data_IF_192380926623
#
_entry.id   IF_192380926623
#
_cell.length_a   1.000
_cell.length_b   1.000
_cell.length_c   1.000
_cell.angle_alpha   90.00
_cell.angle_beta   90.00
_cell.angle_gamma   90.00
#
_symmetry.space_group_name_H-M   'P 1'
#
loop_
_entity.id
_entity.type
_entity.pdbx_description
1 polymer ?
#
# COMPACT_ATOMS: atom_id res chain seq x y z
N UNK A 1 42.83 56.53 -0.04
CA UNK A 1 41.82 55.81 -0.60
C UNK A 1 41.00 55.13 -0.33
N UNK A 2 39.75 55.36 -0.51
CA UNK A 2 38.53 54.70 0.22
C UNK A 2 38.05 53.38 -1.15
N UNK A 3 38.43 52.58 -0.89
CA UNK A 3 37.48 51.27 -1.67
C UNK A 3 36.22 50.59 -1.41
N UNK A 4 34.65 51.14 -1.35
CA UNK A 4 33.89 50.07 -1.48
C UNK A 4 33.29 49.53 -2.63
N UNK A 5 33.94 48.06 -1.63
CA UNK A 5 33.31 47.23 -2.84
C UNK A 5 31.44 46.44 -2.29
N UNK A 6 30.91 46.48 -3.22
CA UNK A 6 29.62 46.34 -3.50
C UNK A 6 29.60 45.28 -3.45
N UNK A 7 29.17 43.70 -2.21
CA UNK A 7 28.39 42.35 -2.71
C UNK A 7 26.98 42.04 -3.02
N UNK A 8 27.07 41.61 -4.78
CA UNK A 8 25.61 41.93 -4.51
C UNK A 8 24.56 40.33 -4.10
N UNK A 9 24.07 40.10 -3.59
CA UNK A 9 23.23 39.39 -2.92
C UNK A 9 22.64 38.67 -4.00
N UNK A 10 23.51 37.63 -4.46
CA UNK A 10 22.55 36.37 -5.13
C UNK A 10 21.66 35.55 -4.63
N UNK A 11 20.29 36.33 -5.35
CA UNK A 11 19.16 35.65 -4.92
C UNK A 11 19.04 33.98 -5.27
N UNK A 12 19.12 33.24 -4.32
CA UNK A 12 19.05 31.94 -5.03
C UNK A 12 17.26 31.94 -4.97
N UNK A 13 17.03 31.51 -6.42
CA UNK A 13 15.67 30.83 -6.77
C UNK A 13 15.40 29.48 -6.40
N UNK A 14 14.84 29.46 -5.71
CA UNK A 14 14.84 28.00 -4.66
C UNK A 14 13.24 27.78 -6.14
N UNK A 15 13.80 27.06 -6.98
CA UNK A 15 12.94 26.19 -7.85
C UNK A 15 11.71 25.17 -7.10
N UNK A 16 10.26 25.71 -6.90
CA UNK A 16 9.75 24.80 -6.21
C UNK A 16 9.30 23.81 -7.12
N UNK A 17 10.48 22.71 -7.28
CA UNK A 17 9.65 21.42 -7.94
C UNK A 17 8.67 21.15 -7.07
N UNK A 18 7.17 21.39 -7.23
CA UNK A 18 6.03 20.48 -7.02
C UNK A 18 6.49 19.02 -7.07
N UNK A 19 6.30 18.23 -6.10
CA UNK A 19 6.38 17.11 -6.50
C UNK A 19 5.17 16.45 -7.56
N UNK A 20 5.52 16.28 -8.21
CA UNK A 20 5.15 15.43 -9.24
C UNK A 20 4.40 14.20 -8.71
N UNK A 21 3.37 14.70 -8.43
CA UNK A 21 2.55 13.45 -7.69
C UNK A 21 2.38 12.29 -8.43
N UNK A 22 3.43 11.12 -8.55
CA UNK A 22 3.29 10.36 -9.32
C UNK A 22 2.20 9.63 -9.63
N UNK A 23 1.15 9.74 -10.87
CA UNK A 23 0.04 8.86 -11.04
C UNK A 23 -0.01 7.47 -10.23
N UNK A 24 -1.46 7.46 -9.59
CA UNK A 24 -1.58 6.30 -8.82
C UNK A 24 -1.93 4.89 -9.78
N UNK A 25 -0.95 3.90 -9.43
CA UNK A 25 -1.45 2.55 -9.59
C UNK A 25 -2.16 1.83 -9.06
N UNK A 26 -3.38 1.38 -9.82
CA UNK A 26 -4.01 0.00 -9.45
C UNK A 26 -4.31 -1.03 -10.83
N UNK A 27 -4.30 -1.96 -10.33
CA UNK A 27 -4.35 -3.21 -10.99
C UNK A 27 -4.43 -4.34 -10.68
N UNK A 28 -4.81 -5.40 -11.07
CA UNK A 28 -5.62 -6.57 -10.79
C UNK A 28 -4.04 -7.74 -11.03
N UNK A 29 -3.59 -8.26 -9.96
CA UNK A 29 -2.30 -9.08 -9.63
C UNK A 29 -2.43 -10.64 -8.95
N UNK A 30 -2.69 -11.79 -9.36
CA UNK A 30 -2.46 -12.78 -8.89
C UNK A 30 -1.32 -12.83 -7.78
N UNK A 31 -0.99 -11.68 -7.25
CA UNK A 31 0.10 -11.90 -5.93
C UNK A 31 0.55 -10.38 -5.54
N UNK A 32 0.66 -10.31 -4.57
CA UNK A 32 0.70 -9.15 -3.73
C UNK A 32 2.30 -9.58 -3.68
N UNK A 33 3.31 -8.40 -3.98
CA UNK A 33 4.92 -8.03 -2.94
C UNK A 33 4.86 -6.92 -1.85
N UNK A 34 5.47 -8.01 -0.89
CA UNK A 34 5.22 -7.09 0.93
C UNK A 34 6.52 -7.21 1.30
N UNK A 35 6.97 -6.66 2.52
CA UNK A 35 7.76 -6.58 3.55
C UNK A 35 7.59 -7.31 4.48
N UNK A 36 8.19 -8.28 5.01
CA UNK A 36 7.97 -9.02 6.41
C UNK A 36 8.35 -8.63 7.69
N UNK A 37 7.96 -9.55 8.53
CA UNK A 37 8.07 -8.17 9.99
C UNK A 37 9.23 -8.02 10.21
N UNK A 38 10.61 -9.25 9.72
CA UNK A 38 11.60 -9.46 10.15
C UNK A 38 12.68 -8.60 8.02
N UNK A 39 11.71 -7.76 7.80
CA UNK A 39 12.48 -6.73 6.42
C UNK A 39 12.68 -8.02 5.71
N UNK A 40 12.24 -9.34 5.31
CA UNK A 40 12.30 -9.52 4.12
C UNK A 40 11.14 -9.81 2.87
N UNK A 41 11.54 -9.38 2.07
CA UNK A 41 10.64 -9.28 0.43
C UNK A 41 10.35 -10.81 0.32
N UNK A 42 8.83 -10.67 0.14
CA UNK A 42 8.31 -11.82 -0.27
C UNK A 42 7.28 -11.55 -1.25
N UNK A 43 6.86 -12.49 -2.15
CA UNK A 43 5.80 -12.28 -3.09
C UNK A 43 4.59 -13.47 -2.59
N UNK A 44 3.71 -13.17 -2.30
CA UNK A 44 2.36 -13.68 -1.80
C UNK A 44 1.06 -13.82 -2.73
N UNK A 45 0.82 -15.08 -3.53
CA UNK A 45 0.30 -15.45 -4.31
C UNK A 45 -1.32 -16.16 -3.44
N UNK A 46 -2.23 -15.86 -4.13
CA UNK A 46 -3.54 -16.50 -3.36
C UNK A 46 -3.59 -17.72 -3.98
N UNK A 47 -4.37 -18.70 -3.32
CA UNK A 47 -4.50 -19.81 -3.21
C UNK A 47 -5.41 -20.90 -2.51
N UNK A 48 -7.06 -20.74 -3.69
CA UNK A 48 -8.21 -21.23 -2.61
C UNK A 48 -8.75 -20.64 -1.52
N UNK A 49 -8.55 -20.72 -0.10
CA UNK A 49 -8.50 -20.27 0.54
C UNK A 49 -6.82 -20.05 1.96
N UNK A 50 -5.66 -20.48 0.81
CA UNK A 50 -4.44 -20.29 1.63
C UNK A 50 -3.49 -19.60 0.82
N UNK A 51 -2.44 -19.01 0.93
CA UNK A 51 -1.44 -18.68 0.91
C UNK A 51 -0.22 -19.46 0.14
N UNK A 52 0.64 -18.93 -1.29
CA UNK A 52 1.87 -19.40 -1.68
C UNK A 52 2.72 -18.50 -1.45
N UNK A 53 3.64 -18.46 -0.39
CA UNK A 53 4.91 -17.41 -0.07
C UNK A 53 5.99 -18.02 -0.89
N UNK A 54 6.40 -16.72 -1.64
CA UNK A 54 8.39 -16.98 -1.65
C UNK A 54 8.98 -15.79 -1.42
N UNK A 55 10.04 -16.26 -1.01
CA UNK A 55 11.29 -14.94 -1.05
C UNK A 55 11.62 -14.53 -2.19
N UNK A 56 12.08 -13.19 -2.13
CA UNK A 56 12.32 -12.50 -3.38
C UNK A 56 13.41 -13.89 -3.89
N UNK A 57 13.29 -14.17 -5.24
CA UNK A 57 14.32 -15.10 -6.20
C UNK A 57 14.38 -16.20 -5.50
N UNK A 58 13.43 -16.89 -4.48
CA UNK A 58 13.36 -18.26 -4.71
C UNK A 58 12.16 -18.59 -4.98
N UNK A 59 12.00 -20.39 -5.06
CA UNK A 59 10.96 -21.14 -5.66
C UNK A 59 9.88 -20.55 -4.84
N UNK A 60 8.75 -21.00 -4.62
CA UNK A 60 7.24 -20.86 -3.90
C UNK A 60 6.91 -21.74 -3.33
N UNK A 61 6.94 -21.44 -1.64
CA UNK A 61 6.55 -22.44 -0.46
C UNK A 61 5.38 -22.90 -0.74
N UNK A 62 5.57 -23.94 0.04
CA UNK A 62 4.12 -24.75 0.13
C UNK A 62 3.03 -23.89 0.81
N UNK A 63 1.38 -24.25 0.74
CA UNK A 63 0.30 -23.54 0.63
C UNK A 63 0.28 -23.51 2.39
N UNK A 64 -0.09 -22.10 2.69
CA UNK A 64 -0.33 -21.64 4.55
C UNK A 64 -1.62 -20.67 4.44
N UNK A 65 -2.15 -21.30 5.63
CA UNK A 65 -3.21 -20.23 6.10
C UNK A 65 -3.02 -19.16 6.17
N UNK A 66 -1.53 -18.38 6.48
CA UNK A 66 -1.15 -17.07 6.66
C UNK A 66 -0.24 -16.71 6.43
N UNK A 67 0.00 -15.17 6.18
CA UNK A 67 1.09 -14.75 6.20
C UNK A 67 1.67 -13.45 7.02
N UNK A 68 2.53 -13.36 7.47
CA UNK A 68 2.96 -12.26 8.14
C UNK A 68 4.10 -11.02 7.38
N UNK A 69 3.30 -9.68 7.70
CA UNK A 69 3.58 -8.26 6.77
C UNK A 69 3.89 -7.20 7.76
N UNK A 70 4.04 -6.20 7.19
CA UNK A 70 5.05 -4.98 7.56
C UNK A 70 3.50 -3.92 7.20
N UNK A 71 2.98 -3.35 8.62
CA UNK A 71 1.63 -2.77 8.03
C UNK A 71 1.94 -0.82 7.91
N UNK A 72 1.37 -0.34 7.30
CA UNK A 72 1.55 1.50 6.96
C UNK A 72 1.96 1.83 8.21
N UNK A 73 1.67 1.65 9.46
CA UNK A 73 1.96 1.52 10.39
C UNK A 73 3.80 1.21 10.90
N UNK A 74 3.77 0.56 10.15
CA UNK A 74 5.62 -0.04 10.68
C UNK A 74 5.46 -0.99 11.49
N UNK A 75 4.84 -1.53 11.85
CA UNK A 75 3.76 -2.94 12.97
C UNK A 75 4.10 -3.86 12.33
N UNK A 76 4.23 -5.48 12.73
CA UNK A 76 4.41 -6.67 12.39
C UNK A 76 2.63 -7.01 12.50
N UNK A 77 2.07 -7.58 11.06
CA UNK A 77 1.12 -7.82 11.12
C UNK A 77 0.98 -9.05 10.89
N UNK A 78 0.08 -9.62 10.96
CA UNK A 78 -0.69 -11.04 10.20
C UNK A 78 -1.93 -10.99 9.31
N UNK A 79 -2.05 -11.81 8.59
CA UNK A 79 -3.21 -11.76 7.68
C UNK A 79 -3.57 -13.31 7.47
N UNK A 80 -4.73 -13.64 7.55
CA UNK A 80 -5.37 -15.32 7.25
C UNK A 80 -7.03 -14.86 6.31
N UNK A 81 -7.22 -15.49 5.64
CA UNK A 81 -8.07 -15.33 5.06
C UNK A 81 -9.46 -15.77 5.76
N UNK A 82 -10.96 -15.32 6.48
CA UNK A 82 -11.27 -15.50 6.78
C UNK A 82 -12.48 -15.93 5.99
N UNK A 83 -12.96 -17.35 5.13
CA UNK A 83 -14.18 -17.33 4.07
C UNK A 83 -15.24 -17.29 4.75
N UNK A 84 -15.71 -17.28 6.26
CA UNK A 84 -17.27 -17.06 7.18
C UNK A 84 -17.34 -15.63 6.92
N UNK A 85 -16.68 -14.61 6.68
CA UNK A 85 -16.59 -13.12 6.88
C UNK A 85 -16.06 -12.87 5.62
N UNK A 86 -16.07 -13.63 4.80
CA UNK A 86 -15.31 -13.22 3.48
C UNK A 86 -14.58 -11.57 3.83
N UNK A 87 -13.41 -12.00 4.55
CA UNK A 87 -12.61 -10.77 5.33
C UNK A 87 -11.39 -11.18 5.41
N UNK A 88 -9.86 -10.70 5.38
CA UNK A 88 -8.95 -10.76 5.87
C UNK A 88 -9.30 -10.75 7.58
N UNK A 89 -8.40 -11.82 8.16
CA UNK A 89 -8.43 -11.47 9.96
C UNK A 89 -6.67 -10.56 10.08
N UNK A 90 -7.10 -9.08 10.08
CA UNK A 90 -5.91 -8.72 10.04
C UNK A 90 -5.25 -8.38 11.91
N UNK A 91 -3.71 -8.40 12.20
CA UNK A 91 -3.36 -8.30 13.78
C UNK A 91 -2.83 -9.67 13.90
N UNK A 92 -2.16 -9.54 15.29
CA UNK A 92 -1.28 -10.61 15.95
C UNK A 92 -2.05 -11.21 16.97
N UNK A 93 -2.74 -12.25 17.32
CA UNK A 93 -2.92 -13.60 17.83
C UNK A 93 -5.00 -12.71 17.78
N UNK A 94 -4.92 -12.38 18.90
CA UNK A 94 -6.55 -12.29 19.76
C UNK A 94 -6.61 -10.73 19.00
N UNK A 95 -5.59 -9.73 18.60
CA UNK A 95 -5.61 -8.67 18.59
C UNK A 95 -6.28 -8.66 16.80
N UNK A 96 -6.68 -9.98 16.60
CA UNK A 96 -6.72 -9.74 14.51
C UNK A 96 -8.33 -9.28 14.69
N UNK A 97 -8.26 -8.49 13.92
CA UNK A 97 -10.19 -7.78 13.48
C UNK A 97 -10.39 -8.38 12.04
N UNK A 98 -11.22 -8.20 11.55
CA UNK A 98 -11.52 -8.61 10.63
C UNK A 98 -11.34 -7.11 9.61
N UNK A 99 -10.81 -7.06 8.40
CA UNK A 99 -10.56 -6.26 7.51
C UNK A 99 -10.72 -6.36 5.77
N UNK A 100 -11.62 -6.15 5.42
CA UNK A 100 -11.81 -6.42 3.96
C UNK A 100 -10.59 -5.96 3.04
N UNK A 101 -9.43 -5.54 3.63
CA UNK A 101 -8.25 -4.99 3.12
C UNK A 101 -7.48 -5.37 4.08
N UNK A 102 -5.74 -5.60 2.56
CA UNK A 102 -4.76 -5.24 3.20
C UNK A 102 -3.87 -3.72 3.30
N UNK A 103 -3.56 -3.03 4.56
CA UNK A 103 -2.23 -1.95 4.33
C UNK A 103 -0.77 -2.27 4.38
N UNK A 104 -0.21 -2.55 3.90
CA UNK A 104 0.98 -3.48 3.87
C UNK A 104 2.20 -1.83 2.95
N UNK A 105 3.37 -2.31 3.49
CA UNK A 105 4.49 -1.82 2.86
C UNK A 105 5.12 -2.92 1.95
N UNK A 106 4.96 -2.54 0.74
CA UNK A 106 5.64 -3.29 -0.08
C UNK A 106 7.22 -3.35 -0.18
N UNK A 107 7.68 -4.21 -1.57
CA UNK A 107 9.35 -4.12 -0.86
C UNK A 107 9.76 -3.02 -1.92
N UNK A 108 9.39 -1.94 -2.63
CA UNK A 108 9.75 -0.95 -2.86
C UNK A 108 9.77 0.27 -1.47
N UNK A 109 9.39 -0.05 -0.34
CA UNK A 109 9.09 0.49 0.69
C UNK A 109 8.20 2.17 0.96
N UNK A 110 7.31 1.29 -0.82
CA UNK A 110 6.15 2.56 -1.06
C UNK A 110 4.70 1.35 0.09
N UNK A 111 3.86 2.31 0.35
CA UNK A 111 2.71 2.11 0.93
C UNK A 111 1.48 1.38 0.18
N UNK A 112 1.11 0.72 0.31
CA UNK A 112 0.01 0.01 -0.54
C UNK A 112 -0.97 -0.45 -0.03
N UNK A 113 -2.55 -0.33 -0.90
CA UNK A 113 -3.77 -0.84 -0.14
C UNK A 113 -3.88 -2.17 -1.03
N UNK A 114 -4.65 -3.19 -0.61
CA UNK A 114 -5.34 -4.45 -1.56
C UNK A 114 -6.51 -4.86 -0.91
N UNK A 115 -6.75 -5.19 -1.98
CA UNK A 115 -8.44 -6.58 -1.24
C UNK A 115 -8.54 -7.61 -2.20
N UNK A 116 -9.49 -8.41 -1.77
CA UNK A 116 -9.30 -10.07 -2.74
C UNK A 116 -10.18 -9.31 -3.85
N UNK A 117 -9.81 -9.91 -5.07
CA UNK A 117 -10.47 -10.08 -6.30
C UNK A 117 -10.22 -10.94 -6.76
N UNK A 118 -11.74 -12.37 -6.73
CA UNK A 118 -11.80 -13.32 -7.42
C UNK A 118 -10.37 -14.82 -6.36
N UNK A 119 -9.56 -15.32 -7.20
CA UNK A 119 -8.04 -15.69 -7.14
C UNK A 119 -7.23 -15.30 -6.95
N UNK A 120 -7.12 -13.82 -6.72
CA UNK A 120 -6.05 -12.75 -6.57
C UNK A 120 -6.39 -11.10 -5.86
N UNK A 121 -5.70 -10.46 -5.90
CA UNK A 121 -5.78 -9.40 -5.35
C UNK A 121 -5.90 -7.77 -6.36
N UNK A 122 -6.69 -6.68 -5.94
CA UNK A 122 -6.79 -5.67 -6.54
C UNK A 122 -6.16 -4.87 -5.77
N UNK A 123 -5.03 -4.12 -5.91
CA UNK A 123 -3.96 -3.29 -5.36
C UNK A 123 -4.00 -1.46 -5.59
N UNK A 124 -3.62 -0.91 -5.24
CA UNK A 124 -3.34 0.49 -5.22
C UNK A 124 -2.13 0.82 -4.65
N UNK A 125 -0.78 1.84 -5.11
CA UNK A 125 -0.14 2.16 -3.89
C UNK A 125 -1.09 3.65 -3.65
N UNK A 126 -0.79 3.72 -2.58
CA UNK A 126 -0.98 5.05 -1.50
C UNK A 126 -0.12 5.98 -1.10
N UNK A 127 1.04 5.77 -1.15
CA UNK A 127 2.34 6.38 -0.75
C UNK A 127 4.08 5.79 -1.49
N UNK A 128 4.49 7.01 -2.04
CA UNK A 128 6.15 6.21 -2.22
C UNK A 128 6.92 5.88 -0.91
N UNK A 129 7.78 5.21 -1.18
CA UNK A 129 8.82 4.74 0.10
C UNK A 129 9.29 6.66 0.66
N UNK A 130 9.19 6.19 2.10
CA UNK A 130 9.13 8.12 2.19
C UNK A 130 8.13 8.28 2.65
N UNK A 131 7.28 8.47 2.18
CA UNK A 131 6.01 9.62 2.05
C UNK A 131 5.46 9.12 3.34
N UNK A 132 4.47 10.01 3.93
CA UNK A 132 3.61 10.20 4.81
C UNK A 132 2.06 9.55 4.55
N UNK A 133 1.08 8.80 4.58
CA UNK A 133 -0.36 8.60 4.44
C UNK A 133 -0.74 9.90 5.20
N UNK A 134 -1.25 10.74 3.82
CA UNK A 134 -2.61 12.09 4.86
C UNK A 134 -3.73 11.42 4.34
N UNK A 135 -4.36 12.19 4.95
CA UNK A 135 -6.08 12.20 4.83
C UNK A 135 -6.71 12.75 3.37
N UNK A 136 -5.75 13.83 3.08
CA UNK A 136 -5.61 14.40 1.87
C UNK A 136 -5.25 13.00 0.33
N UNK A 137 -4.46 12.57 1.05
CA UNK A 137 -3.69 11.61 -0.17
C UNK A 137 -5.01 10.47 -0.24
N UNK A 138 -5.82 9.73 0.65
CA UNK A 138 -6.35 9.09 0.46
C UNK A 138 -7.81 9.58 -0.14
N UNK A 139 -8.27 10.86 0.27
CA UNK A 139 -9.73 11.18 -0.61
C UNK A 139 -9.06 11.26 -1.99
N UNK A 140 -7.87 11.77 -2.57
CA UNK A 140 -7.63 11.72 -4.23
C UNK A 140 -7.69 10.46 -4.47
N UNK A 141 -7.11 9.52 -3.76
CA UNK A 141 -7.05 7.95 -4.49
C UNK A 141 -8.20 7.20 -4.67
N UNK A 142 -9.20 7.79 -3.38
CA UNK A 142 -10.79 7.15 -3.68
C UNK A 142 -10.97 7.89 -4.59
N UNK A 143 -11.23 8.74 -4.88
CA UNK A 143 -12.01 10.03 -5.95
C UNK A 143 -11.40 9.90 -7.68
N UNK A 144 -9.88 9.11 -7.34
CA UNK A 144 -9.06 8.71 -8.55
C UNK A 144 -9.95 7.05 -9.15
N UNK A 145 -9.75 6.33 -8.04
CA UNK A 145 -10.57 4.84 -8.07
C UNK A 145 -11.97 4.97 -8.87
N UNK A 146 -12.89 6.14 -8.16
CA UNK A 146 -14.45 5.87 -8.81
C UNK A 146 -14.39 6.36 -10.14
N UNK A 147 -13.25 7.61 -10.48
CA UNK A 147 -13.47 7.70 -12.16
C UNK A 147 -13.12 6.97 -12.93
N UNK A 148 -11.77 6.24 -12.62
CA UNK A 148 -10.91 4.95 -13.36
C UNK A 148 -11.77 3.73 -13.33
N UNK A 149 -12.10 3.56 -12.53
CA UNK A 149 -12.71 2.08 -12.03
C UNK A 149 -14.04 2.22 -12.04
N UNK A 150 -15.24 3.02 -12.38
CA UNK A 150 -16.85 3.39 -11.60
C UNK A 150 -17.32 1.98 -11.65
N UNK A 151 -17.07 1.24 -12.89
CA UNK A 151 -17.68 -0.05 -12.60
C UNK A 151 -17.38 -1.38 -12.28
N UNK A 152 -16.07 -1.65 -11.67
CA UNK A 152 -15.25 -2.30 -11.11
C UNK A 152 -15.56 -2.62 -9.85
N UNK A 153 -16.21 -3.74 -9.64
CA UNK A 153 -16.32 -3.86 -7.67
C UNK A 153 -15.04 -3.80 -6.96
N UNK A 154 -13.83 -4.70 -7.41
CA UNK A 154 -13.08 -4.27 -6.21
C UNK A 154 -12.65 -2.70 -6.23
N UNK A 155 -12.32 -1.94 -7.42
CA UNK A 155 -11.86 -0.56 -7.61
C UNK A 155 -12.97 0.50 -6.96
N UNK A 156 -14.34 -0.03 -6.81
CA UNK A 156 -15.16 0.63 -6.02
C UNK A 156 -15.23 0.20 -4.40
N UNK A 157 -14.93 -1.01 -3.80
CA UNK A 157 -14.82 -1.49 -2.72
C UNK A 157 -13.54 -0.37 -1.94
N UNK A 158 -12.14 -0.51 -2.64
CA UNK A 158 -10.93 0.25 -2.47
C UNK A 158 -11.71 1.68 -1.81
N UNK A 159 -11.90 2.44 -3.62
CA UNK A 159 -12.27 3.72 -3.29
C UNK A 159 -12.83 3.93 -1.88
N UNK A 160 -14.03 3.09 -1.62
CA UNK A 160 -15.27 3.17 -0.22
C UNK A 160 -14.09 3.42 1.07
N UNK A 161 -13.08 2.28 1.15
CA UNK A 161 -12.65 2.00 2.06
C UNK A 161 -11.23 3.64 2.24
N UNK A 162 -10.66 3.62 1.20
CA UNK A 162 -9.99 5.24 1.23
C UNK A 162 -10.72 6.23 1.60
N UNK A 163 -12.02 6.38 1.10
CA UNK A 163 -12.50 7.83 1.62
C UNK A 163 -12.80 7.19 3.18
N UNK A 164 -13.39 6.44 3.72
CA UNK A 164 -13.51 6.05 5.01
C UNK A 164 -12.25 6.16 5.79
N UNK A 165 -10.90 5.82 5.57
CA UNK A 165 -9.56 6.27 6.07
C UNK A 165 -9.79 7.85 6.05
N UNK A 166 -9.86 8.18 5.00
CA UNK A 166 -9.48 9.52 5.22
C UNK A 166 -10.43 11.08 5.92
N UNK A 167 -11.49 10.02 6.33
CA UNK A 167 -12.58 10.82 7.11
C UNK A 167 -12.11 10.59 8.96
N UNK A 168 -11.84 9.11 9.06
CA UNK A 168 -11.22 9.00 10.44
C UNK A 168 -9.72 9.85 10.93
#
# INVERSE_FOLDING_TARGET
>A
MRVISWAAPMVLAALSVSPAMANPQAFEDNKVHLKTCDGNHVTVRWLGDDFKVALFGKATGAAQGSFEFLGWDGNCQKAKWNTADAAFAVGNGDSARPSPFLKYVAEDDAKWIGVRNGDGFFVTRVAKAGENVSNTRLAELADWLKRTSPEFTPGAALAKQLSIAASD
#
